data_IF_755005997185
#
_entry.id   IF_755005997185
#
_cell.length_a   1.000
_cell.length_b   1.000
_cell.length_c   1.000
_cell.angle_alpha   90.00
_cell.angle_beta   90.00
_cell.angle_gamma   90.00
#
_symmetry.space_group_name_H-M   'P 1'
#
loop_
_entity.id
_entity.type
_entity.pdbx_description
1 polymer ?
#
# COMPACT_ATOMS: atom_id res chain seq x y z
N UNK A 1 6.84 19.45 0.79
CA UNK A 1 6.99 18.93 2.43
C UNK A 1 8.05 17.70 2.54
N UNK A 2 8.39 17.35 3.23
CA UNK A 2 8.99 16.28 3.80
C UNK A 2 8.50 14.79 3.83
N UNK A 3 8.97 13.31 2.80
CA UNK A 3 8.19 12.21 3.42
C UNK A 3 8.47 11.84 4.60
N UNK A 4 7.07 11.48 4.98
CA UNK A 4 7.15 11.13 6.77
C UNK A 4 7.71 9.72 6.54
N UNK A 5 7.39 9.14 5.79
CA UNK A 5 7.51 7.24 5.01
C UNK A 5 8.94 7.10 4.49
N UNK A 6 9.30 5.68 4.61
CA UNK A 6 10.36 5.44 3.71
C UNK A 6 10.75 4.25 3.34
N UNK A 7 10.66 3.77 2.11
CA UNK A 7 10.37 2.25 1.91
C UNK A 7 11.38 1.51 2.46
N UNK A 8 11.05 0.43 2.89
CA UNK A 8 11.31 -0.57 4.04
C UNK A 8 10.23 -0.29 5.54
N UNK A 9 9.82 0.55 5.67
CA UNK A 9 8.82 0.97 6.60
C UNK A 9 7.75 0.20 7.07
N UNK A 10 7.54 -0.94 7.92
CA UNK A 10 6.36 -1.27 8.46
C UNK A 10 5.18 -0.12 8.74
N UNK A 11 3.95 -0.23 8.18
CA UNK A 11 3.27 1.05 8.69
C UNK A 11 1.90 0.43 8.89
N UNK A 12 1.05 0.73 10.36
CA UNK A 12 0.20 0.72 11.04
C UNK A 12 -1.25 1.13 10.64
N UNK A 13 -1.86 0.24 9.81
CA UNK A 13 -3.16 0.80 9.64
C UNK A 13 -4.35 0.17 10.12
N UNK A 14 -5.76 0.57 9.91
CA UNK A 14 -7.23 0.26 10.08
C UNK A 14 -7.58 -0.54 8.51
N UNK A 15 -8.63 -1.14 8.63
CA UNK A 15 -9.33 -1.68 7.29
C UNK A 15 -10.68 -1.11 7.42
N UNK A 16 -10.76 -1.12 6.40
CA UNK A 16 -12.25 -0.61 6.24
C UNK A 16 -12.56 -1.74 5.59
N UNK A 17 -14.53 -1.85 6.15
CA UNK A 17 -15.58 -1.17 6.66
C UNK A 17 -15.16 -1.29 8.65
N UNK A 18 -14.71 -2.31 8.75
CA UNK A 18 -15.00 -3.19 9.84
C UNK A 18 -14.32 -2.07 10.93
N UNK A 19 -12.64 -1.81 10.62
CA UNK A 19 -12.01 -0.96 11.67
C UNK A 19 -12.54 0.53 11.82
N UNK A 20 -12.98 1.20 10.62
CA UNK A 20 -13.29 2.40 10.05
C UNK A 20 -14.17 2.70 8.55
N UNK A 21 -15.12 3.59 8.79
CA UNK A 21 -15.68 3.94 7.89
C UNK A 21 -15.04 4.57 6.59
N UNK A 22 -14.59 4.53 5.45
CA UNK A 22 -13.99 5.59 4.29
C UNK A 22 -14.42 6.96 4.48
N UNK A 23 -15.98 7.37 4.95
CA UNK A 23 -16.22 8.71 4.97
C UNK A 23 -15.63 9.43 5.85
N UNK A 24 -15.38 8.57 6.66
CA UNK A 24 -14.78 9.31 8.40
C UNK A 24 -13.07 9.96 8.20
N UNK A 25 -12.72 9.82 6.33
CA UNK A 25 -11.57 9.96 5.82
C UNK A 25 -11.04 11.54 5.93
N UNK A 26 -10.39 12.25 6.40
CA UNK A 26 -10.21 13.94 6.31
C UNK A 26 -9.15 13.61 5.74
N UNK A 27 -8.99 15.25 5.12
CA UNK A 27 -7.73 15.88 4.81
C UNK A 27 -6.67 15.83 5.36
N UNK A 28 -5.30 15.20 4.96
CA UNK A 28 -4.09 15.11 5.77
C UNK A 28 -3.89 13.67 5.98
N UNK A 29 -5.03 12.84 5.76
CA UNK A 29 -5.02 11.33 6.58
C UNK A 29 -4.28 10.54 5.21
N UNK A 30 -3.46 9.59 5.61
CA UNK A 30 -2.82 8.81 4.74
C UNK A 30 -3.65 7.55 4.65
N UNK A 31 -4.06 7.18 3.31
CA UNK A 31 -5.10 6.17 2.62
C UNK A 31 -4.07 4.77 2.42
N UNK A 32 -4.52 3.82 2.08
CA UNK A 32 -4.33 3.05 1.11
C UNK A 32 -5.63 2.58 0.51
N UNK A 33 -5.48 2.40 -0.56
CA UNK A 33 -6.68 2.71 -1.58
C UNK A 33 -6.05 1.69 -3.23
N UNK A 34 -6.85 1.27 -3.62
CA UNK A 34 -7.01 0.60 -4.70
C UNK A 34 -6.66 1.49 -6.46
N UNK A 35 -5.37 2.29 -6.23
CA UNK A 35 -5.39 2.47 -7.53
C UNK A 35 -5.66 2.08 -9.16
N UNK A 36 -6.38 2.91 -10.04
CA UNK A 36 -6.51 2.51 -11.49
C UNK A 36 -5.44 3.05 -12.33
N UNK A 37 -4.82 4.01 -12.11
CA UNK A 37 -3.92 5.29 -12.80
C UNK A 37 -2.32 4.30 -13.15
N UNK A 38 -1.84 3.60 -12.21
CA UNK A 38 -0.57 3.03 -12.34
C UNK A 38 -0.43 1.84 -13.30
N UNK A 39 -1.72 1.35 -13.30
CA UNK A 39 -2.18 0.27 -14.19
C UNK A 39 -2.83 0.20 -15.39
N UNK A 40 -2.15 -0.36 -17.07
CA UNK A 40 -2.42 -0.40 -17.96
C UNK A 40 -3.56 -1.31 -18.39
N UNK A 41 -4.70 -0.49 -19.39
CA UNK A 41 -5.98 -1.12 -19.56
C UNK A 41 -7.38 -0.82 -18.85
N UNK A 42 -7.08 0.05 -17.99
CA UNK A 42 -7.82 0.63 -17.61
C UNK A 42 -8.69 1.91 -18.38
N UNK A 43 -10.08 2.51 -18.46
CA UNK A 43 -10.75 3.47 -19.11
C UNK A 43 -11.06 4.57 -18.48
N UNK A 44 -10.76 5.89 -18.97
CA UNK A 44 -10.94 6.80 -18.57
C UNK A 44 -12.67 6.91 -18.80
N UNK A 45 -13.12 6.81 -17.71
CA UNK A 45 -14.77 7.40 -17.90
C UNK A 45 -14.35 9.15 -17.84
N UNK A 46 -14.46 9.65 -17.12
CA UNK A 46 -14.30 11.51 -17.53
C UNK A 46 -12.95 11.88 -16.95
N UNK A 47 -12.55 13.47 -17.43
CA UNK A 47 -11.90 13.82 -17.15
C UNK A 47 -12.24 15.17 -17.11
N UNK A 48 -11.88 15.58 -15.08
CA UNK A 48 -12.10 17.36 -14.75
C UNK A 48 -11.87 17.69 -14.65
N UNK A 49 -11.65 19.02 -15.26
CA UNK A 49 -11.02 19.94 -14.60
C UNK A 49 -11.55 20.72 -13.32
N UNK A 50 -10.94 20.71 -12.29
CA UNK A 50 -11.25 21.12 -10.86
C UNK A 50 -10.45 22.06 -10.16
N UNK A 51 -10.85 23.72 -10.34
CA UNK A 51 -9.57 24.66 -10.10
C UNK A 51 -8.56 24.86 -11.23
N UNK A 52 -7.05 24.37 -10.96
CA UNK A 52 -6.51 24.71 -11.35
C UNK A 52 -5.35 22.83 -11.46
N UNK A 53 -6.13 21.74 -11.27
CA UNK A 53 -6.31 20.31 -11.91
C UNK A 53 -6.91 19.97 -12.52
N UNK A 54 -6.18 18.68 -13.40
CA UNK A 54 -6.97 17.84 -14.55
C UNK A 54 -6.84 16.40 -13.56
N UNK A 55 -7.88 15.80 -13.20
CA UNK A 55 -7.97 14.31 -12.99
C UNK A 55 -8.89 14.03 -13.81
N UNK A 56 -8.83 12.81 -13.61
CA UNK A 56 -9.73 11.66 -14.44
C UNK A 56 -10.49 10.58 -13.37
N UNK A 57 -11.49 10.40 -14.01
CA UNK A 57 -12.45 8.82 -13.05
C UNK A 57 -11.98 7.66 -14.35
N UNK A 58 -11.12 6.54 -13.32
CA UNK A 58 -11.13 5.72 -14.19
C UNK A 58 -12.34 4.30 -13.78
N UNK A 59 -12.52 3.18 -14.92
CA UNK A 59 -13.59 2.41 -14.60
C UNK A 59 -12.69 0.95 -15.47
N UNK A 60 -12.24 -0.27 -14.50
CA UNK A 60 -11.65 -0.89 -14.63
C UNK A 60 -11.10 -2.22 -13.43
N UNK A 61 -11.03 -3.22 -13.71
CA UNK A 61 -11.02 -4.34 -12.59
C UNK A 61 -9.71 -4.10 -12.35
N UNK A 62 -8.77 -3.73 -13.22
CA UNK A 62 -7.27 -3.78 -12.54
C UNK A 62 -6.63 -2.51 -12.25
N UNK A 63 -5.89 -3.27 -10.41
CA UNK A 63 -5.79 -2.17 -9.42
C UNK A 63 -4.38 -2.61 -8.74
N UNK A 64 -3.68 -1.88 -8.68
CA UNK A 64 -2.47 -1.68 -7.67
C UNK A 64 -2.59 -0.98 -6.36
N UNK A 65 -2.61 -1.55 -5.14
CA UNK A 65 -2.79 -0.74 -3.72
C UNK A 65 -1.21 0.31 -3.65
N UNK A 66 -1.88 1.58 -3.33
CA UNK A 66 -1.02 2.47 -3.30
C UNK A 66 -0.71 3.49 -1.76
N UNK A 67 -0.21 4.07 -1.11
CA UNK A 67 -0.01 4.59 0.39
C UNK A 67 0.06 5.95 0.03
N UNK A 68 -1.27 6.82 0.05
CA UNK A 68 -0.96 7.92 -0.67
C UNK A 68 -1.18 9.21 0.81
N UNK A 69 -1.14 10.21 0.29
CA UNK A 69 -2.19 11.61 1.48
C UNK A 69 -3.19 11.82 1.00
N UNK A 70 -4.52 12.00 1.47
CA UNK A 70 -5.61 12.95 1.12
C UNK A 70 -5.11 14.57 0.84
N UNK A 71 -5.09 14.94 0.08
CA UNK A 71 -5.00 16.40 0.20
C UNK A 71 -6.23 17.31 -0.10
N UNK A 72 -7.19 16.57 -0.40
CA UNK A 72 -8.66 17.57 -0.51
C UNK A 72 -9.51 16.31 -0.68
N UNK A 73 -10.84 16.84 -0.49
CA UNK A 73 -12.47 15.88 -0.41
C UNK A 73 -13.41 17.01 -1.52
N UNK A 74 -13.82 16.49 -2.31
CA UNK A 74 -14.87 17.09 -2.88
C UNK A 74 -15.95 16.38 -3.47
N UNK A 75 -17.16 17.02 -3.17
CA UNK A 75 -18.25 16.39 -3.24
C UNK A 75 -18.80 16.59 -4.88
N UNK A 76 -19.62 16.04 -5.59
CA UNK A 76 -19.48 15.91 -6.95
C UNK A 76 -21.22 15.28 -6.80
N UNK A 77 -22.37 16.05 -7.26
CA UNK A 77 -23.45 15.16 -7.18
C UNK A 77 -23.97 14.22 -6.00
N UNK A 78 -23.61 14.84 -4.76
CA UNK A 78 -24.04 14.08 -3.96
C UNK A 78 -22.77 12.98 -3.38
N UNK A 79 -21.77 12.55 -4.57
CA UNK A 79 -20.83 11.52 -3.87
C UNK A 79 -19.73 12.45 -3.80
N UNK A 80 -18.72 11.76 -2.57
CA UNK A 80 -17.39 12.56 -2.21
C UNK A 80 -16.28 11.59 -2.59
N UNK A 81 -15.66 12.40 -3.04
CA UNK A 81 -13.97 12.36 -4.25
C UNK A 81 -13.21 12.38 -3.45
N UNK A 82 -11.95 12.05 -3.67
CA UNK A 82 -10.88 12.28 -2.91
C UNK A 82 -9.66 12.77 -4.00
N UNK A 83 -8.73 14.07 -3.62
CA UNK A 83 -7.67 14.05 -4.31
C UNK A 83 -6.38 13.48 -3.51
N UNK A 84 -5.92 12.89 -4.08
CA UNK A 84 -4.00 12.13 -3.07
C UNK A 84 -3.35 12.70 -3.65
N UNK A 85 -2.16 12.44 -3.07
CA UNK A 85 -0.62 12.71 -3.58
C UNK A 85 0.21 12.12 -2.68
N UNK A 86 1.25 11.60 -3.25
CA UNK A 86 2.74 10.53 -2.79
C UNK A 86 3.19 11.54 -1.85
N UNK A 87 3.81 11.03 -0.71
CA UNK A 87 3.96 11.88 0.12
C UNK A 87 5.91 12.64 -0.35
N UNK A 88 6.10 12.11 -1.09
CA UNK A 88 7.74 12.25 -2.16
C UNK A 88 7.41 12.83 -3.34
N UNK A 89 5.92 12.98 -4.04
CA UNK A 89 5.88 13.57 -5.06
C UNK A 89 5.33 14.97 -5.30
N UNK A 90 6.12 15.69 -6.11
CA UNK A 90 5.76 17.17 -6.18
C UNK A 90 4.16 17.56 -6.91
N UNK A 91 3.47 16.47 -7.53
CA UNK A 91 2.29 16.96 -7.94
C UNK A 91 1.56 16.21 -7.44
N UNK A 92 -0.03 16.18 -7.70
CA UNK A 92 -1.03 15.34 -7.54
C UNK A 92 -1.21 14.35 -8.14
N UNK A 93 -1.78 12.98 -7.44
CA UNK A 93 -2.27 11.68 -8.07
C UNK A 93 -3.26 12.50 -9.73
N UNK A 94 -2.99 11.86 -10.35
CA UNK A 94 -3.94 11.82 -11.79
C UNK A 94 -5.54 11.44 -11.79
N UNK A 95 -5.72 10.55 -10.43
CA UNK A 95 -7.09 10.15 -10.31
C UNK A 95 -7.82 10.70 -9.41
N UNK A 96 -8.88 11.23 -9.41
CA UNK A 96 -9.67 11.28 -8.58
C UNK A 96 -10.77 10.10 -8.22
N UNK A 97 -10.28 9.94 -6.84
CA UNK A 97 -10.57 8.52 -5.88
C UNK A 97 -11.96 8.67 -5.68
N UNK A 98 -12.73 7.25 -5.27
CA UNK A 98 -14.27 7.31 -4.98
C UNK A 98 -14.18 6.72 -3.19
N UNK A 99 -14.71 6.81 -2.71
CA UNK A 99 -14.67 6.09 -1.07
C UNK A 99 -14.62 4.73 -1.23
N UNK A 100 -15.24 3.80 -2.00
CA UNK A 100 -15.01 2.39 -2.26
C UNK A 100 -13.37 1.73 -2.59
N UNK A 101 -13.05 2.33 -3.07
CA UNK A 101 -11.45 2.59 -3.30
C UNK A 101 -10.58 2.60 -1.94
N UNK A 102 -10.72 3.24 -0.87
CA UNK A 102 -9.98 3.18 0.56
C UNK A 102 -10.48 1.78 0.81
N UNK A 103 -9.66 1.44 1.31
CA UNK A 103 -8.83 0.24 1.97
C UNK A 103 -8.40 -0.23 3.19
N UNK A 104 -7.75 1.18 3.60
CA UNK A 104 -7.32 1.20 4.64
C UNK A 104 -6.63 2.92 4.97
N UNK A 105 -6.69 2.73 6.28
CA UNK A 105 -6.42 4.51 6.61
C UNK A 105 -4.83 3.80 7.77
N UNK A 106 -4.16 4.69 7.52
CA UNK A 106 -2.89 4.89 8.26
C UNK A 106 -3.03 5.80 9.63
N UNK A 107 -2.80 4.65 10.93
CA UNK A 107 -2.84 4.93 12.33
C UNK A 107 -1.78 6.09 12.38
N UNK A 108 -2.22 7.29 12.73
CA UNK A 108 -1.29 8.78 13.24
C UNK A 108 -1.29 8.58 14.90
N UNK A 109 -0.13 9.10 15.50
CA UNK A 109 -0.22 9.25 16.72
C UNK A 109 0.62 10.76 16.98
N UNK A 110 0.20 11.68 17.32
CA UNK A 110 0.30 13.24 17.23
C UNK A 110 1.02 13.74 16.46
N UNK A 111 0.15 13.38 15.11
CA UNK A 111 0.32 13.99 13.97
C UNK A 111 1.39 13.17 13.14
N UNK A 112 1.90 11.78 13.18
CA UNK A 112 2.97 11.22 12.23
C UNK A 112 2.33 10.20 12.63
N UNK A 113 2.85 9.59 11.02
CA UNK A 113 1.99 8.01 11.17
C UNK A 113 3.10 6.99 12.13
N UNK A 114 2.32 5.99 12.37
CA UNK A 114 2.76 4.82 13.03
C UNK A 114 3.60 3.94 12.39
N UNK A 115 4.87 3.51 12.52
CA UNK A 115 5.77 3.17 11.44
C UNK A 115 6.97 2.40 12.35
N UNK A 116 7.26 1.57 11.78
CA UNK A 116 8.53 0.57 12.51
C UNK A 116 9.63 0.50 11.62
N UNK A 117 10.34 1.71 11.54
CA UNK A 117 11.69 1.38 10.33
C UNK A 117 12.23 -0.06 10.55
N UNK A 118 12.40 0.31 8.83
CA UNK A 118 13.08 -0.84 8.40
C UNK A 118 12.86 -2.57 8.17
N UNK A 119 11.44 -2.28 9.39
CA UNK A 119 11.19 -4.08 9.19
C UNK A 119 10.31 -4.70 8.16
N UNK A 120 10.04 -3.90 7.08
CA UNK A 120 9.49 -4.16 6.19
C UNK A 120 10.12 -4.65 4.95
N UNK A 121 11.73 -4.16 5.31
CA UNK A 121 13.03 -4.96 4.14
C UNK A 121 12.78 -6.59 4.58
N UNK A 122 12.29 -6.73 5.87
CA UNK A 122 12.59 -8.53 5.94
C UNK A 122 11.15 -9.17 4.80
N UNK A 123 10.27 -8.36 4.73
CA UNK A 123 9.35 -8.92 3.63
C UNK A 123 9.93 -8.57 2.15
N UNK A 124 10.42 -7.66 1.53
CA UNK A 124 10.89 -7.68 0.95
C UNK A 124 11.83 -8.60 0.61
N UNK A 125 12.77 -8.62 1.32
CA UNK A 125 13.92 -9.52 0.70
C UNK A 125 13.53 -10.79 0.84
N UNK A 126 12.68 -11.40 1.46
CA UNK A 126 12.14 -12.67 1.67
C UNK A 126 11.47 -13.01 0.31
N UNK A 127 10.50 -11.85 0.29
CA UNK A 127 9.83 -12.01 -1.61
C UNK A 127 11.02 -11.98 -2.91
N UNK A 128 11.69 -11.22 -2.85
CA UNK A 128 13.22 -11.32 -3.50
C UNK A 128 13.78 -12.37 -4.14
N UNK A 129 14.16 -12.96 -2.39
CA UNK A 129 14.97 -14.41 -2.72
C UNK A 129 14.05 -15.20 -2.50
N UNK A 130 12.83 -15.61 -2.56
CA UNK A 130 12.22 -16.95 -1.99
C UNK A 130 12.91 -18.22 -2.80
N UNK A 131 12.97 -18.39 -4.16
CA UNK A 131 14.00 -19.22 -4.80
C UNK A 131 15.26 -19.65 -3.73
N UNK A 132 16.07 -19.09 -3.41
CA UNK A 132 17.39 -19.26 -2.73
C UNK A 132 16.90 -19.35 -1.42
N UNK A 133 16.09 -19.10 -0.52
CA UNK A 133 15.65 -19.17 0.56
C UNK A 133 15.18 -20.88 0.50
N UNK A 134 14.08 -20.96 -0.01
CA UNK A 134 13.60 -22.69 -0.43
C UNK A 134 14.86 -23.34 -0.69
N UNK A 135 15.61 -23.37 -1.62
CA UNK A 135 16.80 -23.97 -1.81
C UNK A 135 17.69 -24.15 -0.70
N UNK A 136 18.16 -23.21 0.45
CA UNK A 136 18.55 -23.18 1.94
C UNK A 136 18.07 -24.10 2.80
N UNK A 137 16.66 -24.10 2.85
CA UNK A 137 15.85 -24.69 3.51
C UNK A 137 15.94 -26.56 3.15
N UNK A 138 16.18 -26.64 1.94
CA UNK A 138 15.84 -27.93 1.41
C UNK A 138 17.56 -28.70 2.02
N UNK A 139 18.70 -27.84 1.53
CA UNK A 139 19.81 -28.16 1.78
C UNK A 139 20.12 -28.29 3.37
N UNK A 140 19.42 -27.64 4.41
CA UNK A 140 19.27 -27.62 5.50
C UNK A 140 18.85 -29.01 5.85
N UNK A 141 17.22 -29.34 5.41
CA UNK A 141 16.40 -30.81 5.69
C UNK A 141 17.19 -32.22 5.18
N UNK A 142 18.12 -31.69 4.63
CA UNK A 142 19.14 -33.17 3.68
C UNK A 142 20.51 -33.01 4.88
N UNK A 143 20.84 -31.79 4.90
CA UNK A 143 21.63 -31.77 6.17
C UNK A 143 21.35 -32.74 7.21
N UNK A 144 20.27 -32.37 8.01
CA UNK A 144 19.67 -32.75 9.04
C UNK A 144 19.59 -34.47 9.30
N UNK A 145 18.89 -34.59 7.82
CA UNK A 145 18.75 -36.47 7.62
C UNK A 145 19.85 -37.27 7.81
N UNK A 146 21.05 -36.33 7.16
CA UNK A 146 22.26 -37.23 7.05
C UNK A 146 22.85 -36.98 8.60
N UNK A 147 22.51 -36.27 9.26
CA UNK A 147 23.63 -36.35 10.38
C UNK A 147 22.60 -36.77 11.37
N UNK A 148 21.43 -37.36 11.20
CA UNK A 148 20.70 -38.40 12.75
C UNK A 148 20.99 -39.55 11.45
N UNK A 149 20.83 -39.98 10.34
CA UNK A 149 21.39 -41.11 10.13
C UNK A 149 22.81 -41.81 10.73
N UNK A 150 23.59 -40.59 11.07
CA UNK A 150 25.05 -40.75 11.20
C UNK A 150 25.09 -41.38 13.13
N UNK A 151 24.22 -40.50 13.41
CA UNK A 151 24.03 -40.38 15.09
C UNK A 151 23.21 -41.92 15.55
N UNK A 152 22.54 -42.25 14.76
CA UNK A 152 21.86 -43.77 15.18
C UNK A 152 23.01 -44.96 14.89
N UNK A 153 23.62 -44.92 13.88
CA UNK A 153 24.70 -46.12 13.69
C UNK A 153 26.13 -46.30 14.51
N UNK A 154 26.41 -44.75 15.36
CA UNK A 154 27.31 -44.67 16.48
C UNK A 154 26.63 -45.30 18.18
N UNK A 155 25.45 -45.70 18.55
CA UNK A 155 25.25 -46.07 19.47
C UNK A 155 24.20 -47.51 18.95
#
# INVERSE_FOLDING_TARGET
>A
MYPVMKRGDLVVVENAPWEFNPKDVKVGDIVVYNAHWPVVGNRVVCILHIDNKTLAIYSGDKTMPVIHRVIEKIDIDGSCYIITKGDNNPIYDPELISLDQIKRRVITIDGKPLVIPYLGFISIYLKKYIWLFLLLLILWIIYDYIKDGKNKNNN
#
